data_IF_819632199999
#
_entry.id   IF_819632199999
#
_cell.length_a   1.000
_cell.length_b   1.000
_cell.length_c   1.000
_cell.angle_alpha   90.00
_cell.angle_beta   90.00
_cell.angle_gamma   90.00
#
_symmetry.space_group_name_H-M   'P 1'
#
loop_
_entity.id
_entity.type
_entity.pdbx_description
1 polymer ?
#
# COMPACT_ATOMS: atom_id res chain seq x y z
N UNK A 1 -7.98 19.65 -9.65
CA UNK A 1 -6.83 19.82 -9.97
C UNK A 1 -5.78 18.59 -9.21
N UNK A 2 -5.01 17.91 -10.01
CA UNK A 2 -4.44 17.06 -9.04
C UNK A 2 -3.42 17.52 -8.31
N UNK A 3 -3.32 17.38 -6.59
CA UNK A 3 -2.77 17.88 -5.65
C UNK A 3 -1.30 16.66 -5.65
N UNK A 4 -0.33 17.37 -5.22
CA UNK A 4 1.16 16.86 -4.90
C UNK A 4 1.56 16.84 -3.49
N UNK A 5 1.47 15.70 -2.85
CA UNK A 5 2.16 15.62 -1.42
C UNK A 5 3.51 15.53 -1.29
N UNK A 6 4.39 15.63 -0.29
CA UNK A 6 5.67 14.80 0.04
C UNK A 6 5.02 13.37 0.77
N UNK A 7 5.74 12.38 0.45
CA UNK A 7 5.49 11.05 0.63
C UNK A 7 6.17 11.12 2.26
N UNK A 8 4.53 10.07 2.99
CA UNK A 8 5.54 9.82 4.23
C UNK A 8 6.16 9.02 4.09
N UNK A 9 7.46 8.82 5.29
CA UNK A 9 8.75 7.73 4.81
C UNK A 9 9.02 7.24 6.43
N UNK A 10 9.34 5.57 5.90
CA UNK A 10 9.74 5.07 7.46
C UNK A 10 11.00 4.48 6.97
N UNK A 11 11.67 4.70 7.98
CA UNK A 11 13.35 3.91 7.58
C UNK A 11 13.47 2.28 8.15
N UNK A 12 13.77 1.37 7.18
CA UNK A 12 14.08 0.21 7.74
C UNK A 12 15.73 -0.01 7.47
N UNK A 13 16.29 -0.25 8.23
CA UNK A 13 17.82 -0.82 7.84
C UNK A 13 18.45 0.25 6.98
N UNK A 14 18.62 0.45 5.85
CA UNK A 14 19.27 1.89 4.83
C UNK A 14 18.53 1.78 4.10
N UNK A 15 16.98 1.14 3.62
CA UNK A 15 16.16 1.44 3.19
C UNK A 15 15.37 2.73 3.74
N UNK A 16 14.47 3.40 2.63
CA UNK A 16 13.47 4.38 2.85
C UNK A 16 12.11 3.44 2.40
N UNK A 17 10.94 3.45 2.99
CA UNK A 17 9.57 3.11 2.70
C UNK A 17 8.80 4.60 2.59
N UNK A 18 8.32 4.82 1.65
CA UNK A 18 7.44 5.86 0.86
C UNK A 18 5.84 5.35 1.31
N UNK A 19 5.24 6.21 1.82
CA UNK A 19 3.34 5.79 1.01
C UNK A 19 3.06 7.47 1.05
N UNK A 20 1.63 6.94 0.33
CA UNK A 20 1.10 8.45 0.09
C UNK A 20 0.90 9.44 1.63
N UNK A 21 0.82 10.60 1.87
CA UNK A 21 0.14 11.50 2.09
C UNK A 21 -0.67 11.64 2.43
N UNK A 22 -1.52 11.78 3.71
CA UNK A 22 -2.75 12.68 3.60
C UNK A 22 -3.18 13.68 2.59
N UNK A 23 -4.32 13.81 2.05
CA UNK A 23 -5.50 13.03 2.27
C UNK A 23 -5.74 11.58 1.62
N UNK A 24 -4.85 11.10 1.27
CA UNK A 24 -5.24 9.39 0.68
C UNK A 24 -4.42 8.94 2.43
N UNK A 25 -5.34 8.76 3.04
CA UNK A 25 -5.04 7.87 4.50
C UNK A 25 -4.87 6.58 4.41
N UNK A 26 -5.41 5.63 3.63
CA UNK A 26 -4.69 4.64 3.21
C UNK A 26 -3.57 4.56 3.67
N UNK A 27 -2.34 4.96 3.07
CA UNK A 27 -0.97 5.24 2.88
C UNK A 27 -0.43 5.57 4.44
N UNK A 28 -1.32 6.85 4.98
CA UNK A 28 -1.32 6.92 6.71
C UNK A 28 -0.99 5.78 7.17
N UNK A 29 -1.79 5.22 6.99
CA UNK A 29 -2.34 3.52 8.00
C UNK A 29 -1.27 2.56 7.26
N UNK A 30 -1.12 2.67 6.08
CA UNK A 30 0.28 1.18 5.97
C UNK A 30 1.57 1.82 6.35
N UNK A 31 1.65 3.25 6.25
CA UNK A 31 3.17 3.43 6.87
C UNK A 31 2.99 3.34 8.40
N UNK A 32 1.60 3.45 9.42
CA UNK A 32 1.36 3.52 11.06
C UNK A 32 2.04 1.49 11.16
N UNK A 33 1.17 0.77 10.00
CA UNK A 33 1.46 -0.39 9.92
C UNK A 33 2.84 -1.08 9.79
N UNK A 34 3.22 -0.61 8.92
CA UNK A 34 5.14 -0.89 8.65
C UNK A 34 5.53 -0.47 9.71
N UNK A 35 5.44 0.68 10.37
CA UNK A 35 6.37 1.48 11.60
C UNK A 35 6.30 0.45 13.14
N UNK A 36 4.66 -0.66 12.48
CA UNK A 36 4.66 -1.22 13.91
C UNK A 36 5.15 -2.48 13.50
N UNK A 37 5.25 -2.76 12.58
CA UNK A 37 6.15 -4.24 12.33
C UNK A 37 8.05 -3.74 12.17
N UNK A 38 8.34 -2.95 12.29
CA UNK A 38 9.58 -2.69 12.23
C UNK A 38 10.28 -2.88 13.68
N UNK A 39 8.78 -2.43 14.73
CA UNK A 39 9.32 -2.52 16.99
C UNK A 39 9.33 -4.19 16.36
N UNK A 40 7.66 -4.80 15.53
CA UNK A 40 7.71 -6.21 15.72
C UNK A 40 7.21 -6.86 15.01
N UNK A 41 8.11 -7.49 13.93
CA UNK A 41 7.50 -7.92 12.23
C UNK A 41 6.70 -9.09 12.66
N UNK A 42 6.69 -10.11 13.99
CA UNK A 42 5.89 -11.04 14.30
C UNK A 42 4.15 -10.22 14.75
N UNK A 43 3.76 -9.10 15.53
CA UNK A 43 2.68 -8.85 15.77
C UNK A 43 1.78 -7.75 14.91
N UNK A 44 1.56 -8.99 13.97
CA UNK A 44 0.43 -8.72 12.67
C UNK A 44 -0.49 -7.93 12.93
N UNK A 45 -1.29 -8.34 14.61
CA UNK A 45 -2.67 -8.16 15.09
C UNK A 45 -2.17 -6.52 15.92
N UNK A 46 -2.13 -6.32 15.93
CA UNK A 46 -1.07 -5.04 16.85
C UNK A 46 -0.94 -4.13 15.67
N UNK A 47 -0.39 -4.33 14.73
CA UNK A 47 -0.15 -3.46 13.35
C UNK A 47 -1.34 -3.06 12.59
N UNK A 48 -2.19 -4.21 12.37
CA UNK A 48 -3.71 -3.98 11.80
C UNK A 48 -4.37 -2.37 12.76
N UNK A 49 -4.24 -3.30 14.06
CA UNK A 49 -5.07 -2.56 15.08
C UNK A 49 -4.42 -1.18 14.93
N UNK A 50 -3.35 -0.44 14.65
CA UNK A 50 -2.86 0.53 14.65
C UNK A 50 -2.89 1.22 13.00
N UNK A 51 -2.65 0.61 12.27
CA UNK A 51 -3.12 0.48 10.77
C UNK A 51 -4.37 1.45 10.96
N UNK A 52 -5.81 0.84 11.68
CA UNK A 52 -6.75 1.25 11.47
C UNK A 52 -7.10 2.29 12.58
N UNK A 53 -6.21 2.67 13.83
CA UNK A 53 -6.24 3.75 14.39
C UNK A 53 -5.66 4.83 13.54
N UNK A 54 -4.88 4.75 13.39
CA UNK A 54 -3.91 6.00 12.97
C UNK A 54 -5.02 6.58 11.75
N UNK A 55 -5.83 5.73 10.97
CA UNK A 55 -6.70 6.31 9.64
C UNK A 55 -7.82 6.99 10.68
N UNK A 56 -8.36 6.33 11.83
CA UNK A 56 -9.80 6.95 12.27
C UNK A 56 -9.25 8.16 13.00
N UNK A 57 -8.29 8.64 13.65
CA UNK A 57 -7.81 9.34 14.33
C UNK A 57 -7.57 10.49 13.14
N UNK A 58 -7.16 10.52 12.20
CA UNK A 58 -6.79 11.21 11.19
C UNK A 58 -7.90 11.89 10.45
N UNK A 59 -9.56 11.38 10.85
CA UNK A 59 -10.44 11.24 10.02
C UNK A 59 -11.13 11.63 11.08
N UNK A 60 -10.89 11.53 12.20
CA UNK A 60 -11.26 12.62 13.38
C UNK A 60 -10.91 13.75 13.47
N UNK A 61 -10.48 14.39 12.58
CA UNK A 61 -10.12 15.75 12.69
C UNK A 61 -8.64 16.17 12.86
N UNK A 62 -7.75 15.00 12.63
CA UNK A 62 -6.37 15.44 12.64
C UNK A 62 -4.83 14.82 13.83
N UNK A 63 -4.32 15.13 13.42
CA UNK A 63 -2.97 14.81 14.15
C UNK A 63 -1.76 15.23 13.00
N UNK A 64 -0.56 15.47 13.44
CA UNK A 64 0.31 15.31 12.63
C UNK A 64 0.68 14.04 12.27
N UNK A 65 0.55 13.95 10.84
CA UNK A 65 0.87 12.32 9.96
C UNK A 65 1.99 11.23 10.79
N UNK A 66 3.30 12.10 11.29
CA UNK A 66 4.62 11.76 11.62
C UNK A 66 4.38 11.42 12.66
N UNK A 67 3.60 12.05 13.79
CA UNK A 67 3.44 11.58 15.02
C UNK A 67 2.60 10.64 14.96
N UNK A 68 1.59 10.42 14.01
CA UNK A 68 0.62 9.26 14.52
C UNK A 68 1.47 7.77 13.69
N UNK A 69 2.63 7.87 12.96
CA UNK A 69 3.27 6.58 12.29
C UNK A 69 4.03 6.34 13.97
N UNK A 70 4.68 7.25 14.28
CA UNK A 70 5.29 7.20 15.25
C UNK A 70 4.80 6.53 16.40
N UNK A 71 3.33 6.81 16.78
CA UNK A 71 3.12 6.59 18.25
C UNK A 71 3.21 5.06 18.65
N UNK A 72 3.50 4.86 19.86
CA UNK A 72 3.48 3.72 20.36
C UNK A 72 2.18 2.73 20.35
N UNK A 73 0.95 3.76 21.28
CA UNK A 73 -0.01 3.55 21.83
C UNK A 73 -1.11 4.46 20.99
N UNK A 74 -1.88 3.51 20.33
CA UNK A 74 -3.01 4.32 19.57
C UNK A 74 -4.35 3.67 20.09
N UNK A 75 -5.50 4.42 21.04
CA UNK A 75 -6.85 3.79 21.06
C UNK A 75 -6.90 2.55 19.82
N UNK A 76 -7.13 1.57 20.25
CA UNK A 76 -8.09 0.84 19.00
C UNK A 76 -9.19 1.63 18.43
N UNK A 77 -9.52 1.37 16.79
CA UNK A 77 -10.27 2.33 16.07
C UNK A 77 -11.13 1.26 15.39
N UNK A 78 -12.10 1.36 15.14
CA UNK A 78 -12.89 0.44 13.75
C UNK A 78 -13.22 1.29 12.94
N UNK A 79 -13.56 0.51 11.60
CA UNK A 79 -13.72 1.48 10.58
C UNK A 79 -14.91 1.09 10.02
N UNK A 80 -15.67 2.21 9.64
CA UNK A 80 -16.71 1.68 9.05
C UNK A 80 -16.55 0.80 7.84
N UNK A 81 -17.77 0.21 7.24
CA UNK A 81 -17.56 -0.56 6.25
C UNK A 81 -16.95 0.39 4.87
N UNK A 82 -15.78 -0.01 4.08
CA UNK A 82 -15.06 0.84 2.91
C UNK A 82 -15.39 0.37 1.55
N UNK A 83 -15.08 0.92 0.61
CA UNK A 83 -15.38 1.02 -0.68
C UNK A 83 -13.89 -0.65 -0.72
N UNK A 84 -14.19 -1.22 -2.48
CA UNK A 84 -13.29 -1.55 -2.67
C UNK A 84 -13.02 -0.88 -3.57
N UNK A 85 -10.98 -1.68 -3.42
CA UNK A 85 -10.36 -0.60 -4.34
C UNK A 85 -9.24 -1.90 -4.98
N UNK A 86 -8.13 -1.12 -5.87
CA UNK A 86 -7.87 -2.29 -6.69
C UNK A 86 -6.26 -1.20 -6.57
N UNK A 87 -4.94 -2.25 -7.08
CA UNK A 87 -3.57 -1.11 -7.03
C UNK A 87 -3.14 -1.81 -8.30
N UNK A 88 -1.92 -1.48 -9.26
CA UNK A 88 -1.10 -1.78 -9.93
C UNK A 88 0.08 -0.49 -10.10
N UNK A 89 1.07 -1.50 -10.19
CA UNK A 89 2.63 -0.76 -10.69
C UNK A 89 3.49 -1.51 -11.41
N UNK A 90 4.54 -0.96 -11.90
CA UNK A 90 5.30 -1.08 -12.67
C UNK A 90 6.95 -0.64 -11.93
N UNK A 91 7.88 -1.52 -12.71
CA UNK A 91 9.15 -1.08 -12.08
C UNK A 91 9.96 -1.06 -13.73
N UNK A 92 10.67 -0.59 -14.53
CA UNK A 92 11.28 -0.62 -14.92
C UNK A 92 13.16 -0.91 -15.50
N UNK A 93 13.44 -1.56 -16.12
CA UNK A 93 15.03 -1.74 -16.73
C UNK A 93 15.60 -0.46 -15.17
N UNK A 94 15.42 0.34 -15.34
CA UNK A 94 16.60 1.52 -15.12
C UNK A 94 16.30 1.95 -13.49
N UNK A 95 15.49 0.82 -13.13
CA UNK A 95 14.77 1.07 -11.44
C UNK A 95 13.70 2.32 -11.38
N UNK A 96 13.24 2.96 -12.27
CA UNK A 96 11.85 3.54 -12.57
C UNK A 96 10.61 2.96 -11.65
N UNK A 97 10.10 2.95 -10.17
CA UNK A 97 8.58 2.27 -10.07
C UNK A 97 7.81 3.43 -9.91
N UNK A 98 6.43 2.89 -10.79
CA UNK A 98 5.23 3.77 -9.74
C UNK A 98 4.21 2.62 -9.38
N UNK A 99 3.65 3.05 -8.30
CA UNK A 99 2.53 2.03 -7.39
C UNK A 99 1.43 3.16 -7.87
N UNK A 100 0.05 2.34 -8.19
CA UNK A 100 -1.44 3.48 -8.08
C UNK A 100 -1.80 2.20 -7.19
N UNK A 101 -3.01 3.08 -6.40
CA UNK A 101 -4.04 2.74 -6.03
C UNK A 101 -5.55 3.39 -6.25
N UNK A 102 -6.27 2.38 -6.57
CA UNK A 102 -7.74 3.31 -7.15
C UNK A 102 -8.62 2.62 -6.82
N UNK A 103 -9.89 3.21 -6.80
CA UNK A 103 -11.24 2.88 -6.37
C UNK A 103 -12.69 3.16 -7.47
N UNK A 104 -13.60 2.58 -7.72
CA UNK A 104 -14.95 2.98 -8.09
C UNK A 104 -15.67 2.67 -6.79
N UNK A 105 -15.23 3.17 -6.24
CA UNK A 105 -16.70 3.23 -4.80
C UNK A 105 -17.48 2.11 -4.55
N UNK A 106 -17.19 1.48 -4.84
CA UNK A 106 -17.98 -0.11 -4.89
C UNK A 106 -17.35 -0.73 -5.94
N UNK A 107 -18.09 -2.39 -5.95
CA UNK A 107 -17.58 -3.05 -7.23
C UNK A 107 -17.61 -3.14 -8.68
N UNK A 108 -18.75 -2.10 -9.11
CA UNK A 108 -19.50 -1.86 -10.23
C UNK A 108 -19.28 -0.35 -10.36
N UNK A 109 -18.96 0.92 -9.53
CA UNK A 109 -19.17 2.08 -9.62
C UNK A 109 -20.29 2.14 -9.75
N UNK A 110 -20.78 3.20 -11.11
CA UNK A 110 -22.24 3.76 -11.15
C UNK A 110 -23.46 2.46 -11.46
N UNK A 111 -22.59 1.20 -12.13
CA UNK A 111 -23.29 0.95 -13.00
C UNK A 111 -23.52 0.67 -14.15
N UNK A 112 -22.75 2.47 -14.57
CA UNK A 112 -23.10 2.86 -16.31
C UNK A 112 -21.68 3.02 -16.68
N UNK A 113 -21.80 2.14 -18.08
CA UNK A 113 -20.45 2.51 -18.92
C UNK A 113 -20.74 3.61 -19.95
N UNK A 114 -19.61 4.25 -19.89
CA UNK A 114 -19.28 5.51 -20.93
C UNK A 114 -19.48 4.94 -22.11
N UNK A 115 -20.39 5.68 -22.68
CA UNK A 115 -20.51 5.08 -24.33
C UNK A 115 -18.61 5.52 -24.87
N UNK A 116 -18.44 4.05 -26.25
CA UNK A 116 -17.63 4.50 -26.84
C UNK A 116 -16.15 4.22 -25.92
N UNK A 117 -16.40 3.95 -24.75
CA UNK A 117 -14.96 3.74 -24.36
C UNK A 117 -15.29 2.42 -23.36
N UNK A 118 -16.16 1.95 -23.43
CA UNK A 118 -15.89 1.13 -22.98
C UNK A 118 -15.60 0.33 -21.38
N UNK A 119 -15.63 1.70 -20.56
CA UNK A 119 -15.10 1.25 -18.88
C UNK A 119 -16.80 1.70 -17.84
N UNK A 120 -16.93 1.11 -16.73
CA UNK A 120 -17.91 1.56 -15.87
C UNK A 120 -17.10 2.62 -15.61
N UNK A 121 -18.27 3.57 -15.13
CA UNK A 121 -17.98 5.28 -14.33
C UNK A 121 -17.94 4.47 -12.87
N UNK A 122 -16.83 5.30 -12.27
CA UNK A 122 -17.32 5.31 -10.38
C UNK A 122 -17.86 5.87 -10.41
N UNK A 123 -18.13 5.81 -9.00
CA UNK A 123 -19.17 5.84 -7.77
C UNK A 123 -18.92 7.38 -7.18
N UNK A 124 -19.57 8.41 -7.06
CA UNK A 124 -19.40 10.08 -6.38
C UNK A 124 -18.40 9.55 -5.24
N UNK A 125 -17.24 9.68 -4.82
CA UNK A 125 -16.81 9.55 -3.96
C UNK A 125 -17.41 10.80 -2.53
N UNK A 126 -17.92 11.72 -2.84
CA UNK A 126 -19.06 11.61 -2.12
C UNK A 126 -20.09 11.41 -1.35
N UNK A 127 -20.77 10.03 -1.88
CA UNK A 127 -21.82 9.29 -1.43
C UNK A 127 -21.08 8.18 -1.04
N UNK A 128 -19.53 8.13 -0.46
CA UNK A 128 -19.35 6.99 0.36
C UNK A 128 -18.19 7.17 1.02
N UNK A 129 -17.75 6.84 2.51
CA UNK A 129 -16.72 6.74 3.32
C UNK A 129 -15.46 6.86 2.11
N UNK A 130 -14.55 7.43 2.55
CA UNK A 130 -13.52 7.73 1.56
C UNK A 130 -12.21 5.92 1.96
N UNK A 131 -12.14 5.35 0.62
CA UNK A 131 -11.40 4.16 0.41
C UNK A 131 -10.46 4.17 1.26
N UNK A 132 -9.38 3.32 2.10
CA UNK A 132 -7.97 3.22 2.26
C UNK A 132 -7.11 3.07 1.63
N UNK A 133 -6.96 3.43 -0.02
CA UNK A 133 -6.24 3.67 -0.96
C UNK A 133 -4.39 3.22 -0.24
N UNK A 134 -4.18 2.09 -0.69
CA UNK A 134 -2.89 1.65 0.03
C UNK A 134 -1.92 1.19 -1.38
N UNK A 135 -0.49 1.65 -1.34
CA UNK A 135 0.42 1.07 -1.68
C UNK A 135 1.70 2.22 -0.96
N UNK A 136 3.22 1.15 -1.66
CA UNK A 136 4.36 1.67 -0.46
C UNK A 136 5.47 1.36 -1.59
N UNK A 137 6.52 2.14 -1.65
CA UNK A 137 7.47 2.05 -2.13
C UNK A 137 8.58 1.87 -1.55
N UNK A 138 9.87 1.02 -1.84
CA UNK A 138 10.93 1.03 -0.99
C UNK A 138 12.44 1.35 -1.80
N UNK A 139 13.13 2.00 -1.33
CA UNK A 139 14.83 2.12 -1.86
C UNK A 139 15.55 2.28 -1.22
N UNK A 140 17.08 2.49 -1.11
CA UNK A 140 18.21 2.83 -0.91
C UNK A 140 18.50 4.29 -1.15
N UNK A 141 18.20 5.27 -0.31
CA UNK A 141 18.91 7.09 -0.53
C UNK A 141 20.40 6.86 -1.12
N UNK A 142 20.86 6.22 -0.83
CA UNK A 142 22.91 6.24 -0.79
C UNK A 142 22.96 5.64 -2.39
N UNK A 143 22.01 4.67 -2.91
CA UNK A 143 22.52 3.66 -3.98
C UNK A 143 21.24 4.58 -5.30
N UNK A 144 20.09 5.62 -4.77
CA UNK A 144 19.51 5.81 -5.84
C UNK A 144 18.14 4.24 -6.15
N UNK A 145 18.71 3.16 -5.69
CA UNK A 145 18.12 2.08 -6.28
C UNK A 145 16.52 1.10 -5.26
N UNK A 146 15.90 1.17 -6.23
CA UNK A 146 14.50 0.55 -6.23
C UNK A 146 15.04 -1.36 -5.29
N UNK A 147 13.94 -1.21 -4.43
CA UNK A 147 14.44 -2.56 -3.67
C UNK A 147 12.64 -3.33 -3.65
N UNK A 148 11.39 -2.61 -3.33
CA UNK A 148 10.48 -3.53 -3.61
C UNK A 148 9.52 -2.28 -3.34
N UNK A 149 7.86 -2.60 -4.17
CA UNK A 149 6.97 -1.95 -3.71
C UNK A 149 5.80 -2.94 -3.70
N UNK A 150 4.84 -2.38 -3.02
CA UNK A 150 3.30 -3.14 -2.98
C UNK A 150 2.19 -2.41 -2.96
N UNK A 151 1.16 -3.07 -3.68
CA UNK A 151 0.24 -2.37 -3.33
C UNK A 151 -1.08 -3.25 -3.18
N UNK A 152 -2.29 -2.92 -2.45
CA UNK A 152 -2.99 -3.56 -1.56
C UNK A 152 -4.65 -3.23 -2.22
N UNK A 153 -4.90 -4.05 -1.55
CA UNK A 153 -6.82 -4.29 -1.80
C UNK A 153 -7.34 -4.81 -0.75
N UNK A 154 -8.57 -4.89 -0.73
CA UNK A 154 -8.93 -5.45 0.77
C UNK A 154 -9.82 -4.32 1.95
N UNK A 155 -10.14 -3.13 0.99
CA UNK A 155 -10.93 -2.83 2.27
C UNK A 155 -10.11 -2.22 3.57
N UNK A 156 -10.29 -2.37 4.42
CA UNK A 156 -9.49 -1.96 5.76
C UNK A 156 -8.22 -3.06 6.09
N UNK A 157 -8.29 -3.83 5.10
CA UNK A 157 -7.30 -4.73 5.07
C UNK A 157 -6.30 -4.29 4.18
N UNK A 158 -6.28 -3.62 3.15
CA UNK A 158 -5.57 -3.24 2.48
C UNK A 158 -3.85 -2.77 2.89
N UNK A 159 -3.99 -1.84 4.07
CA UNK A 159 -2.94 -0.84 4.76
C UNK A 159 -1.87 -1.90 4.94
N UNK A 160 -2.10 -2.68 5.68
CA UNK A 160 -1.82 -4.13 6.69
C UNK A 160 -1.46 -4.91 5.76
N UNK A 161 -1.67 -5.31 4.74
CA UNK A 161 -1.33 -6.21 3.31
C UNK A 161 -0.35 -5.50 3.06
N UNK A 162 -0.09 -4.18 2.62
CA UNK A 162 1.02 -3.50 1.91
C UNK A 162 1.88 -3.46 2.58
N UNK A 163 1.65 -3.06 3.98
CA UNK A 163 2.86 -3.16 5.34
C UNK A 163 3.43 -4.54 5.44
N UNK A 164 3.02 -5.86 5.53
CA UNK A 164 3.48 -7.04 5.66
C UNK A 164 3.94 -7.55 4.67
N UNK A 165 3.45 -7.01 3.15
CA UNK A 165 4.47 -7.45 2.14
C UNK A 165 5.59 -7.11 1.59
N UNK A 166 5.80 -5.37 2.20
CA UNK A 166 6.61 -4.78 1.95
C UNK A 166 7.96 -5.47 2.62
N UNK A 167 7.77 -5.79 4.44
CA UNK A 167 8.32 -6.31 5.12
C UNK A 167 8.93 -7.39 4.90
N UNK A 168 8.18 -8.21 4.82
CA UNK A 168 8.41 -9.75 4.20
C UNK A 168 9.07 -9.99 2.83
N UNK A 169 9.21 -9.07 1.99
CA UNK A 169 10.02 -8.29 0.73
C UNK A 169 11.68 -8.08 0.90
N UNK A 170 11.25 -6.89 2.15
CA UNK A 170 12.67 -6.57 2.53
C UNK A 170 13.19 -7.32 3.46
N UNK A 171 12.79 -8.18 4.46
CA UNK A 171 13.41 -9.33 4.74
C UNK A 171 14.31 -10.37 4.26
N UNK A 172 13.34 -10.80 3.16
CA UNK A 172 13.81 -12.12 2.63
C UNK A 172 14.42 -12.09 1.00
N UNK A 173 14.42 -10.57 0.78
CA UNK A 173 14.62 -10.55 -0.40
C UNK A 173 13.98 -10.65 -1.48
N UNK A 174 12.85 -11.32 -1.15
CA UNK A 174 11.95 -12.13 -2.09
C UNK A 174 10.53 -11.74 -1.98
N UNK A 175 9.73 -11.50 -3.24
CA UNK A 175 8.26 -11.22 -2.92
C UNK A 175 7.69 -12.32 -2.53
N UNK A 176 6.51 -11.84 -1.31
CA UNK A 176 5.46 -12.94 -0.68
C UNK A 176 4.44 -11.90 -0.40
N UNK A 177 3.45 -12.56 -0.50
CA UNK A 177 1.88 -12.25 0.33
C UNK A 177 2.36 -11.95 1.79
N UNK A 178 1.76 -11.75 2.64
CA UNK A 178 1.63 -12.10 4.08
C UNK A 178 0.09 -12.44 4.58
N UNK A 179 0.07 -13.53 5.47
CA UNK A 179 -1.11 -13.93 5.74
C UNK A 179 -1.88 -12.99 6.46
N UNK A 180 -2.03 -12.06 5.87
CA UNK A 180 -3.33 -11.12 6.76
C UNK A 180 -4.77 -11.06 6.65
N UNK A 181 -5.16 -10.71 7.76
CA UNK A 181 -6.53 -11.03 8.25
C UNK A 181 -7.44 -10.59 6.69
N UNK A 182 -8.50 -11.10 6.58
CA UNK A 182 -9.72 -11.29 5.27
C UNK A 182 -10.27 -9.49 5.75
N UNK A 183 -10.10 -8.97 4.03
CA UNK A 183 -10.31 -9.51 3.05
C UNK A 183 -8.70 -8.43 2.39
N UNK A 184 -7.57 -8.32 3.31
CA UNK A 184 -6.18 -7.84 2.95
C UNK A 184 -5.79 -9.07 2.02
N UNK A 185 -5.17 -7.85 0.91
CA UNK A 185 -4.64 -8.50 -0.30
C UNK A 185 -3.31 -7.62 -0.58
N UNK A 186 -2.45 -8.22 -1.04
CA UNK A 186 -1.44 -7.20 -1.57
C UNK A 186 -0.49 -8.43 -3.03
N UNK A 187 -0.13 -7.21 -3.59
CA UNK A 187 0.35 -7.90 -4.85
C UNK A 187 1.81 -7.02 -4.44
N UNK A 188 2.76 -7.82 -4.66
CA UNK A 188 4.55 -7.41 -3.89
C UNK A 188 5.29 -8.03 -5.33
N UNK A 189 6.00 -6.26 -5.79
CA UNK A 189 7.88 -6.77 -6.56
C UNK A 189 8.81 -6.52 -5.81
N UNK A 190 10.05 -6.89 -6.00
CA UNK A 190 11.29 -6.90 -5.65
C UNK A 190 12.21 -7.06 -5.93
N UNK A 191 13.43 -6.27 -5.97
CA UNK A 191 14.56 -6.73 -6.64
C UNK A 191 15.55 -6.81 -5.69
N UNK A 192 16.30 -8.08 -5.85
CA UNK A 192 17.81 -8.44 -4.82
C UNK A 192 18.87 -7.53 -4.98
N UNK A 193 18.81 -6.95 -6.27
CA UNK A 193 20.05 -6.19 -6.71
C UNK A 193 19.59 -4.75 -7.38
N UNK A 194 20.54 -4.15 -7.93
CA UNK A 194 20.90 -2.88 -8.22
C UNK A 194 20.16 -3.07 -10.16
N UNK A 195 19.27 -1.92 -10.07
CA UNK A 195 18.85 -1.74 -11.82
C UNK A 195 19.79 -0.26 -12.50
N UNK A 196 20.20 -0.74 -13.39
CA UNK A 196 20.07 -1.39 -14.16
C UNK A 196 21.32 -2.26 -14.50
N UNK A 197 20.97 -3.50 -15.07
CA UNK A 197 21.89 -4.36 -15.07
C UNK A 197 21.76 -5.81 -13.87
N UNK A 198 20.63 -5.49 -13.10
CA UNK A 198 20.03 -7.14 -11.99
C UNK A 198 18.63 -7.38 -12.33
N UNK A 199 18.39 -6.69 -13.20
CA UNK A 199 16.80 -7.78 -14.07
C UNK A 199 16.78 -8.73 -13.19
N UNK A 200 17.51 -9.82 -14.07
CA UNK A 200 16.74 -10.85 -13.29
C UNK A 200 16.48 -11.22 -11.47
N UNK A 201 16.80 -10.62 -10.92
CA UNK A 201 16.73 -10.39 -9.56
C UNK A 201 15.33 -9.47 -8.83
N UNK A 202 15.21 -9.09 -10.17
CA UNK A 202 13.80 -9.09 -9.61
C UNK A 202 12.36 -10.06 -9.69
N UNK A 203 11.54 -9.94 -9.08
CA UNK A 203 10.69 -10.98 -8.75
C UNK A 203 9.26 -10.42 -8.38
N UNK A 204 8.02 -10.80 -8.95
CA UNK A 204 6.46 -10.34 -8.42
C UNK A 204 6.03 -11.35 -8.06
N UNK A 205 5.08 -11.37 -7.48
CA UNK A 205 3.68 -11.95 -6.29
C UNK A 205 2.57 -11.37 -6.22
N UNK A 206 1.85 -12.10 -6.82
CA UNK A 206 0.08 -12.10 -7.04
C UNK A 206 -0.02 -12.54 -5.36
N UNK A 207 -0.96 -11.91 -4.76
CA UNK A 207 -1.76 -13.13 -4.13
C UNK A 207 -2.63 -13.54 -4.13
N UNK A 208 -1.98 -14.99 -3.77
CA UNK A 208 -2.83 -16.61 -4.32
C UNK A 208 -4.24 -16.46 -3.84
N UNK A 209 -4.46 -15.28 -3.11
CA UNK A 209 -6.14 -15.67 -2.52
C UNK A 209 -7.32 -14.80 -3.65
N UNK A 210 -6.54 -14.23 -4.97
CA UNK A 210 -7.60 -13.27 -5.43
C UNK A 210 -6.72 -13.71 -6.96
N UNK A 211 -7.50 -12.93 -8.14
CA UNK A 211 -7.12 -13.03 -9.54
C UNK A 211 -5.78 -11.91 -9.99
N UNK A 212 -5.09 -11.45 -9.36
CA UNK A 212 -3.74 -10.79 -8.92
C UNK A 212 -2.86 -11.87 -10.43
N UNK A 213 -2.57 -10.35 -11.12
CA UNK A 213 -1.74 -10.85 -12.47
C UNK A 213 -0.39 -10.31 -11.69
N UNK A 214 0.78 -10.80 -12.12
CA UNK A 214 2.12 -10.33 -12.20
C UNK A 214 3.06 -11.13 -13.47
N UNK A 215 3.48 -9.91 -14.13
CA UNK A 215 4.00 -10.43 -15.53
C UNK A 215 5.15 -9.81 -15.21
N UNK A 216 6.46 -10.77 -16.10
CA UNK A 216 8.01 -10.09 -15.74
C UNK A 216 8.07 -9.78 -17.37
N UNK A 217 8.21 -8.68 -18.42
CA UNK A 217 9.12 -8.98 -19.96
C UNK A 217 10.44 -8.88 -19.93
N UNK A 218 10.17 -9.93 -20.70
CA UNK A 218 11.70 -10.79 -21.41
C UNK A 218 12.79 -9.53 -21.78
#
# INVERSE_FOLDING_TARGET
>A
LPGFAPALTVAYGKDRVAFPAPPADGGLAAAAAFSALVRDPSDLGGATARSLAAAARWRAGGGDPAALIAAADLPAAGMPALPASTSFGAVDRKGNAVMCAVTMGNLFGTGRMLPGLGFLLAASPAALPPPLLSVGLAWDPRENAFHAAAGGSGQAGAPIAVAAGLMNALRSGKPMSAPVPEPGRANVMSCAGLLPGRESTCALAADPRESGLAMSGG
#
